data_IF_584870748285
#
_entry.id   IF_584870748285
#
_cell.length_a   1.000
_cell.length_b   1.000
_cell.length_c   1.000
_cell.angle_alpha   90.00
_cell.angle_beta   90.00
_cell.angle_gamma   90.00
#
_symmetry.space_group_name_H-M   'P 1'
#
loop_
_entity.id
_entity.type
_entity.pdbx_description
1 polymer ?
#
# COMPACT_ATOMS: atom_id res chain seq x y z
N UNK A 1 21.01 -3.16 -7.41
CA UNK A 1 20.96 -3.52 -5.76
C UNK A 1 19.61 -2.54 -5.12
N UNK A 2 19.05 -1.46 -6.16
CA UNK A 2 18.04 -0.72 -6.06
C UNK A 2 16.63 -1.59 -5.45
N UNK A 3 16.44 -2.18 -6.63
CA UNK A 3 15.15 -3.21 -6.75
C UNK A 3 15.23 -4.12 -5.22
N UNK A 4 16.01 -4.52 -5.20
CA UNK A 4 16.31 -5.54 -3.86
C UNK A 4 16.63 -5.05 -2.50
N UNK A 5 16.98 -4.14 -2.59
CA UNK A 5 16.49 -3.63 -1.48
C UNK A 5 15.73 -2.64 -0.79
N UNK A 6 14.98 -2.71 -2.25
CA UNK A 6 13.77 -1.49 -1.67
C UNK A 6 12.56 -2.67 -1.74
N UNK A 7 12.75 -3.46 -2.14
CA UNK A 7 11.74 -4.57 -1.89
C UNK A 7 12.49 -5.75 -0.41
N UNK A 8 13.39 -6.17 -0.33
CA UNK A 8 13.50 -6.12 1.54
C UNK A 8 13.15 -5.22 2.11
N UNK A 9 13.42 -3.75 2.37
CA UNK A 9 12.98 -3.15 2.97
C UNK A 9 11.26 -3.16 3.05
N UNK A 10 10.72 -3.14 1.86
CA UNK A 10 9.24 -3.20 2.29
C UNK A 10 8.42 -4.60 2.73
N UNK A 11 9.34 -5.33 2.75
CA UNK A 11 9.08 -6.72 3.56
C UNK A 11 9.75 -6.72 5.17
N UNK A 12 10.45 -5.94 5.56
CA UNK A 12 11.47 -6.06 6.79
C UNK A 12 10.47 -5.81 8.12
N UNK A 13 9.65 -4.67 7.65
CA UNK A 13 8.74 -4.96 9.27
C UNK A 13 7.92 -6.66 9.57
N UNK A 14 7.97 -7.43 8.57
CA UNK A 14 7.33 -8.58 9.09
C UNK A 14 8.35 -9.69 8.97
N UNK A 15 9.58 -9.37 8.78
CA UNK A 15 11.02 -10.48 9.17
C UNK A 15 11.51 -9.91 10.33
N UNK A 16 11.36 -8.86 10.99
CA UNK A 16 11.96 -8.29 12.25
C UNK A 16 11.13 -9.29 13.55
N UNK A 17 10.31 -9.55 12.86
CA UNK A 17 9.30 -10.40 14.28
C UNK A 17 9.34 -11.83 13.91
N UNK A 18 10.73 -12.14 13.59
CA UNK A 18 10.53 -13.66 13.23
C UNK A 18 10.06 -14.25 11.90
N UNK A 19 8.90 -13.42 10.87
CA UNK A 19 8.01 -14.40 10.07
C UNK A 19 7.68 -15.16 10.00
N UNK A 20 7.16 -15.62 11.23
CA UNK A 20 6.05 -16.42 11.89
C UNK A 20 4.89 -16.76 11.00
N UNK A 21 4.18 -17.41 10.81
CA UNK A 21 3.07 -17.62 9.79
C UNK A 21 1.80 -17.13 10.70
N UNK A 22 0.76 -15.98 10.42
CA UNK A 22 0.12 -16.19 11.42
C UNK A 22 -0.72 -17.94 11.43
N UNK A 23 -1.70 -18.08 12.60
CA UNK A 23 -2.02 -18.79 12.88
C UNK A 23 -3.35 -19.12 11.78
N UNK A 24 -3.60 -20.38 10.87
CA UNK A 24 -4.18 -20.70 9.74
C UNK A 24 -5.05 -21.79 10.76
N UNK A 25 -6.46 -21.55 10.15
CA UNK A 25 -8.02 -22.52 10.64
C UNK A 25 -8.16 -23.53 9.94
N UNK A 26 -7.23 -23.51 8.79
CA UNK A 26 -7.86 -24.54 8.32
C UNK A 26 -6.05 -25.18 8.17
N UNK A 27 -5.37 -25.58 9.08
CA UNK A 27 -3.70 -26.03 9.39
C UNK A 27 -4.25 -27.38 9.68
N UNK A 28 -3.62 -28.27 8.80
CA UNK A 28 -4.16 -30.05 9.24
C UNK A 28 -3.73 -30.89 10.68
N UNK A 29 -3.19 -29.85 11.10
CA UNK A 29 -2.69 -30.50 12.48
C UNK A 29 -2.57 -29.28 13.94
N UNK A 30 -2.95 -29.29 14.96
CA UNK A 30 -3.19 -28.34 15.46
C UNK A 30 -1.99 -27.59 16.18
N UNK A 31 -1.60 -26.50 16.14
CA UNK A 31 -0.51 -25.69 16.24
C UNK A 31 -0.40 -24.69 16.94
N UNK A 32 0.01 -24.24 17.81
CA UNK A 32 0.10 -23.13 18.91
C UNK A 32 0.98 -22.05 17.69
N UNK A 33 0.08 -20.47 18.11
CA UNK A 33 0.77 -19.50 17.01
C UNK A 33 1.98 -19.26 16.98
N UNK A 34 3.14 -19.46 18.38
CA UNK A 34 4.16 -19.50 18.15
C UNK A 34 4.93 -20.48 17.63
N UNK A 35 4.35 -21.70 17.51
CA UNK A 35 5.26 -22.96 16.46
C UNK A 35 4.76 -22.99 14.99
N UNK A 36 4.09 -22.08 14.42
CA UNK A 36 3.52 -22.35 13.53
C UNK A 36 5.21 -21.79 12.55
N UNK A 37 5.46 -22.12 11.00
CA UNK A 37 6.42 -21.99 10.29
C UNK A 37 7.06 -20.81 9.53
N UNK A 38 7.77 -20.69 9.73
CA UNK A 38 8.49 -19.27 9.47
C UNK A 38 8.19 -19.19 7.94
N UNK A 39 7.39 -17.83 7.22
CA UNK A 39 7.00 -17.45 5.81
C UNK A 39 7.27 -16.12 6.06
N UNK A 40 7.91 -15.67 4.50
CA UNK A 40 8.47 -14.55 4.02
C UNK A 40 7.39 -13.45 3.62
N UNK A 41 5.99 -13.83 3.74
CA UNK A 41 4.74 -13.34 4.02
C UNK A 41 4.06 -13.45 4.93
N UNK A 42 3.27 -12.69 5.69
CA UNK A 42 1.81 -13.16 6.45
C UNK A 42 0.60 -13.43 6.10
N UNK A 43 1.12 -14.69 5.47
CA UNK A 43 -0.57 -15.01 4.52
C UNK A 43 -1.64 -15.56 5.74
N UNK A 44 -2.34 -14.91 5.33
CA UNK A 44 -3.54 -14.45 5.96
C UNK A 44 -4.90 -13.78 5.66
N UNK A 45 -6.39 -14.36 5.70
CA UNK A 45 -7.64 -13.40 4.74
C UNK A 45 -7.73 -11.87 5.82
N UNK A 46 -6.91 -12.08 7.09
CA UNK A 46 -6.93 -10.85 8.06
C UNK A 46 -5.78 -10.29 8.00
N UNK A 47 -4.92 -10.78 7.18
CA UNK A 47 -3.58 -9.41 7.02
C UNK A 47 -3.32 -9.39 5.28
N UNK A 48 -4.58 -8.92 4.90
CA UNK A 48 -4.57 -8.72 2.96
C UNK A 48 -4.04 -7.30 2.71
N UNK A 49 -4.18 -6.52 4.00
CA UNK A 49 -4.06 -4.80 3.91
C UNK A 49 -2.71 -4.71 4.00
N UNK A 50 -1.95 -5.68 5.32
CA UNK A 50 -0.77 -5.88 5.66
C UNK A 50 0.42 -6.08 4.27
N UNK A 51 -0.06 -7.39 3.45
CA UNK A 51 0.58 -7.91 2.57
C UNK A 51 0.48 -6.72 1.20
N UNK A 52 -0.33 -6.00 1.27
CA UNK A 52 -0.51 -5.01 0.48
C UNK A 52 0.50 -4.11 1.06
N UNK A 53 0.59 -3.19 1.97
CA UNK A 53 1.76 -2.28 2.43
C UNK A 53 2.82 -3.10 1.82
N UNK A 54 3.45 -4.21 3.01
CA UNK A 54 4.58 -4.42 2.73
C UNK A 54 4.78 -4.78 0.92
N UNK A 55 4.32 -5.24 0.09
CA UNK A 55 4.92 -5.36 -1.26
C UNK A 55 4.64 -4.28 -1.85
N UNK A 56 3.54 -3.48 -2.02
CA UNK A 56 3.25 -2.16 -2.70
C UNK A 56 4.42 -0.94 -2.07
N UNK A 57 5.04 -0.83 -0.70
CA UNK A 57 5.96 0.20 -0.59
C UNK A 57 7.39 -0.15 -0.98
N UNK A 58 7.58 -1.80 -1.03
CA UNK A 58 9.07 -2.34 -1.76
C UNK A 58 9.01 -1.27 -2.96
N UNK A 59 7.93 -1.68 -4.06
CA UNK A 59 8.34 -1.00 -5.03
C UNK A 59 8.10 0.45 -5.35
N UNK A 60 7.46 1.52 -4.18
CA UNK A 60 6.91 2.86 -4.65
C UNK A 60 8.53 3.54 -3.91
N UNK A 61 9.34 2.21 -2.98
CA UNK A 61 10.63 3.11 -2.71
C UNK A 61 11.85 2.89 -3.64
N UNK A 62 11.66 1.75 -4.25
CA UNK A 62 12.86 1.77 -5.64
C UNK A 62 12.38 3.18 -6.70
N UNK A 63 10.66 3.15 -7.07
CA UNK A 63 10.39 4.25 -7.59
C UNK A 63 10.90 5.49 -7.46
N UNK A 64 11.00 5.66 -6.15
CA UNK A 64 11.07 7.19 -5.54
C UNK A 64 12.44 7.24 -5.59
N UNK A 65 13.62 5.59 -5.34
CA UNK A 65 15.37 5.98 -5.45
C UNK A 65 15.42 6.56 -7.11
N UNK A 66 14.44 5.51 -8.01
CA UNK A 66 15.08 6.02 -9.37
C UNK A 66 14.82 7.39 -9.69
N UNK A 67 13.82 8.09 -9.12
CA UNK A 67 13.51 9.23 -9.33
C UNK A 67 14.25 10.12 -9.12
N UNK A 68 14.65 10.22 -7.31
CA UNK A 68 15.40 11.21 -6.96
C UNK A 68 16.96 11.36 -7.31
N UNK A 69 17.73 9.98 -7.89
CA UNK A 69 18.62 10.09 -8.15
C UNK A 69 19.03 10.08 -9.77
N UNK A 70 17.60 10.46 -10.53
CA UNK A 70 17.61 10.88 -11.91
C UNK A 70 19.08 10.53 -12.84
N UNK A 71 19.21 9.08 -12.93
CA UNK A 71 20.41 8.56 -13.80
C UNK A 71 20.02 8.59 -14.90
N UNK A 72 21.10 9.14 -15.81
CA UNK A 72 21.50 9.16 -17.05
C UNK A 72 20.95 8.44 -18.47
N UNK A 73 20.84 7.22 -17.84
CA UNK A 73 20.38 5.55 -18.28
C UNK A 73 18.94 5.29 -17.82
N UNK A 74 17.90 6.43 -17.36
CA UNK A 74 16.70 5.88 -16.57
C UNK A 74 15.94 4.94 -17.30
N UNK A 75 15.54 4.46 -18.36
CA UNK A 75 15.12 3.54 -18.63
C UNK A 75 15.68 1.90 -17.97
N UNK A 76 16.64 1.84 -18.50
CA UNK A 76 17.61 0.64 -17.54
C UNK A 76 17.69 0.46 -16.47
N UNK A 77 17.38 1.69 -15.93
CA UNK A 77 17.92 1.79 -14.33
C UNK A 77 16.22 1.17 -13.45
N UNK A 78 15.20 1.64 -14.22
CA UNK A 78 13.94 1.71 -13.81
C UNK A 78 13.72 0.41 -13.75
N UNK A 79 14.25 -0.75 -15.36
CA UNK A 79 13.74 -1.74 -15.42
C UNK A 79 14.93 -2.72 -14.55
N UNK A 80 16.07 -2.80 -14.11
CA UNK A 80 16.88 -3.18 -13.60
C UNK A 80 16.29 -3.01 -11.99
N UNK A 81 15.76 -1.70 -11.66
CA UNK A 81 15.23 -2.32 -10.16
C UNK A 81 13.96 -2.82 -10.55
N UNK A 82 12.91 -2.62 -11.16
CA UNK A 82 11.81 -3.63 -11.34
C UNK A 82 11.74 -4.61 -11.12
N UNK A 83 13.24 -5.41 -12.28
CA UNK A 83 13.42 -6.75 -12.17
C UNK A 83 13.91 -7.41 -10.47
N UNK A 84 14.77 -6.64 -9.67
CA UNK A 84 14.97 -6.92 -8.47
C UNK A 84 14.32 -6.64 -7.39
N UNK A 85 12.81 -6.01 -7.51
CA UNK A 85 11.71 -6.02 -6.30
C UNK A 85 11.05 -7.22 -7.11
N UNK A 86 10.65 -7.38 -8.46
CA UNK A 86 10.14 -8.77 -8.32
C UNK A 86 11.27 -9.56 -7.77
N UNK A 87 12.26 -10.00 -8.33
CA UNK A 87 12.93 -11.03 -7.55
C UNK A 87 12.99 -11.19 -6.23
N UNK A 88 12.74 -10.41 -5.59
CA UNK A 88 12.37 -10.22 -4.32
C UNK A 88 10.95 -10.80 -3.56
N UNK A 89 9.66 -10.34 -4.45
CA UNK A 89 8.55 -10.65 -4.08
C UNK A 89 8.33 -11.96 -4.37
N UNK A 90 8.73 -12.17 -6.05
CA UNK A 90 8.54 -13.60 -6.36
C UNK A 90 9.52 -15.18 -5.40
N UNK A 91 10.26 -14.84 -4.47
CA UNK A 91 11.07 -15.46 -4.07
C UNK A 91 10.13 -16.01 -2.61
N UNK A 92 9.79 -14.75 -2.05
CA UNK A 92 8.71 -14.31 -0.92
C UNK A 92 7.59 -15.12 -0.90
N UNK A 93 7.07 -14.77 -2.25
CA UNK A 93 5.32 -15.73 -2.44
C UNK A 93 5.66 -16.97 -2.45
N UNK A 94 6.92 -17.74 -3.45
CA UNK A 94 7.09 -18.99 -3.31
C UNK A 94 7.24 -20.04 -2.11
N UNK A 95 8.05 -19.22 -1.25
CA UNK A 95 8.44 -20.01 -0.08
C UNK A 95 7.28 -19.53 1.16
N UNK A 96 6.26 -18.85 0.70
CA UNK A 96 5.33 -18.37 1.92
C UNK A 96 4.70 -19.86 1.17
N UNK A 97 4.24 -19.74 0.12
CA UNK A 97 2.71 -20.56 -0.19
C UNK A 97 3.54 -22.36 -0.51
N UNK A 98 4.60 -22.34 -0.42
CA UNK A 98 5.25 -23.91 -0.24
C UNK A 98 4.52 -24.17 1.18
N UNK A 99 5.07 -23.43 2.08
CA UNK A 99 4.82 -23.59 3.57
C UNK A 99 3.42 -23.68 3.81
N UNK A 100 2.50 -22.46 3.24
CA UNK A 100 1.52 -22.84 3.75
C UNK A 100 0.73 -23.90 3.19
N UNK A 101 1.31 -24.51 1.34
CA UNK A 101 0.65 -25.64 0.69
C UNK A 101 0.86 -27.36 1.79
N UNK A 102 2.36 -27.34 2.37
CA UNK A 102 2.51 -28.33 3.35
C UNK A 102 1.31 -28.57 4.22
N UNK A 103 1.18 -27.60 4.92
CA UNK A 103 0.84 -27.66 6.15
C UNK A 103 -1.08 -27.49 6.21
N UNK A 104 -1.51 -26.52 4.74
CA UNK A 104 -2.87 -27.20 4.57
C UNK A 104 -3.70 -28.19 4.38
N UNK A 105 -4.33 -28.55 5.18
CA UNK A 105 -5.61 -29.72 5.22
C UNK A 105 -5.83 -29.96 3.76
N UNK A 106 -6.27 -31.49 3.34
CA UNK A 106 -6.39 -31.84 2.23
C UNK A 106 -8.29 -31.33 1.81
N UNK A 107 -9.05 -30.56 0.92
CA UNK A 107 -9.44 -30.44 0.41
C UNK A 107 -9.98 -29.43 -1.01
N UNK A 108 -11.31 -29.23 -0.74
CA UNK A 108 -11.49 -27.99 -2.29
C UNK A 108 -11.62 -27.06 -1.31
N UNK A 109 -11.86 -26.39 -0.15
CA UNK A 109 -11.80 -25.06 0.49
C UNK A 109 -10.93 -24.87 0.92
N UNK A 110 -9.55 -25.56 1.41
CA UNK A 110 -8.56 -24.96 1.88
C UNK A 110 -7.90 -25.06 0.23
N UNK A 111 -7.55 -25.17 -1.15
CA UNK A 111 -7.53 -24.88 -2.26
C UNK A 111 -8.16 -23.61 -2.59
N UNK A 112 -9.10 -23.32 -2.38
CA UNK A 112 -10.01 -22.30 -2.61
C UNK A 112 -9.52 -21.29 -2.11
N UNK A 113 -9.16 -21.04 -0.39
CA UNK A 113 -8.43 -20.06 0.55
C UNK A 113 -6.92 -19.88 -0.21
N UNK A 114 -6.20 -21.45 -0.24
CA UNK A 114 -4.50 -20.92 -1.50
C UNK A 114 -5.02 -20.02 -2.48
N UNK A 115 -6.16 -20.35 -3.44
CA UNK A 115 -6.01 -19.87 -4.29
C UNK A 115 -6.34 -18.29 -4.47
N UNK A 116 -7.19 -17.83 -3.52
CA UNK A 116 -7.63 -16.41 -3.41
C UNK A 116 -6.50 -16.21 -2.60
N UNK A 117 -5.91 -16.45 -1.79
CA UNK A 117 -4.50 -15.88 -0.98
C UNK A 117 -3.42 -15.38 -2.48
N UNK A 118 -3.24 -16.53 -3.59
CA UNK A 118 -2.35 -16.43 -4.33
C UNK A 118 -2.83 -15.05 -5.54
N UNK A 119 -3.70 -15.12 -5.66
CA UNK A 119 -4.62 -14.04 -6.51
C UNK A 119 -4.55 -12.50 -6.26
N UNK A 120 -4.89 -12.64 -4.38
CA UNK A 120 -4.52 -11.44 -4.03
C UNK A 120 -2.96 -10.64 -3.63
N UNK A 121 -2.01 -11.49 -3.94
CA UNK A 121 -0.96 -11.63 -3.27
C UNK A 121 -0.69 -11.30 -4.74
N UNK A 122 -0.35 -11.80 -5.82
CA UNK A 122 -0.25 -11.45 -7.19
C UNK A 122 -0.57 -10.44 -7.93
N UNK A 123 -1.95 -9.86 -7.13
CA UNK A 123 -2.45 -7.98 -7.30
C UNK A 123 -1.70 -7.25 -6.68
N UNK A 124 -1.14 -7.20 -5.45
CA UNK A 124 -0.34 -7.30 -4.51
C UNK A 124 1.07 -6.51 -5.27
N UNK A 125 1.26 -7.37 -6.00
CA UNK A 125 2.62 -7.40 -6.74
C UNK A 125 2.85 -6.41 -7.77
N UNK A 126 1.85 -6.81 -8.30
CA UNK A 126 1.46 -6.20 -10.00
C UNK A 126 1.02 -4.34 -9.01
N UNK A 127 0.30 -4.36 -8.39
CA UNK A 127 -0.11 -2.99 -7.71
C UNK A 127 1.73 -2.08 -7.24
N UNK A 128 2.71 -3.26 -6.79
CA UNK A 128 3.93 -2.44 -6.53
C UNK A 128 4.35 -2.18 -7.77
N UNK A 129 4.29 -2.80 -8.84
CA UNK A 129 5.26 -2.27 -10.21
C UNK A 129 4.28 -1.26 -10.60
N UNK A 130 2.70 -1.10 -10.59
CA UNK A 130 2.49 0.21 -10.98
C UNK A 130 3.20 1.40 -10.22
N UNK A 131 3.12 1.46 -9.16
CA UNK A 131 3.51 2.05 -8.19
C UNK A 131 4.89 2.53 -8.52
N UNK A 132 5.98 1.71 -8.87
CA UNK A 132 7.38 1.70 -9.22
C UNK A 132 7.40 2.59 -10.62
N UNK A 133 6.78 2.18 -11.08
CA UNK A 133 6.61 2.32 -12.61
C UNK A 133 5.79 4.22 -12.58
N UNK A 134 5.16 4.64 -11.75
CA UNK A 134 4.73 5.54 -11.46
C UNK A 134 5.14 7.03 -11.31
N UNK A 135 6.18 6.53 -9.97
CA UNK A 135 6.74 7.21 -9.13
C UNK A 135 8.12 7.51 -9.70
N UNK A 136 8.87 5.99 -10.42
CA UNK A 136 10.15 6.18 -11.20
C UNK A 136 9.20 7.01 -12.74
N UNK A 137 8.86 7.62 -12.86
CA UNK A 137 8.64 8.08 -14.04
C UNK A 137 9.12 9.64 -14.26
N UNK A 138 9.29 9.64 -15.49
CA UNK A 138 9.77 11.57 -15.37
C UNK A 138 8.88 12.75 -15.25
N UNK A 139 7.51 11.83 -15.52
CA UNK A 139 6.39 13.17 -15.73
C UNK A 139 5.64 13.33 -14.24
N UNK A 140 6.41 14.86 -13.48
CA UNK A 140 5.44 14.71 -12.46
C UNK A 140 4.13 14.68 -11.72
N UNK A 141 3.26 14.38 -13.29
CA UNK A 141 1.90 14.26 -13.07
C UNK A 141 1.57 12.53 -12.91
N UNK A 142 2.35 11.65 -13.43
CA UNK A 142 2.67 10.40 -13.34
C UNK A 142 2.93 10.03 -11.56
N UNK A 143 4.47 10.72 -11.30
CA UNK A 143 4.51 10.22 -9.67
C UNK A 143 3.79 10.83 -9.04
N UNK A 144 3.14 11.87 -9.33
CA UNK A 144 1.78 12.61 -7.97
C UNK A 144 0.97 11.81 -7.98
N UNK A 145 0.57 10.88 -9.29
CA UNK A 145 -0.40 9.98 -9.19
C UNK A 145 0.00 8.62 -8.14
N UNK A 146 1.17 8.28 -8.40
CA UNK A 146 2.39 7.31 -7.77
C UNK A 146 2.18 7.45 -6.24
N UNK A 147 2.38 8.79 -5.66
CA UNK A 147 2.28 9.43 -4.34
C UNK A 147 0.67 9.20 -3.74
N UNK A 148 -0.41 9.58 -4.39
CA UNK A 148 -1.20 9.60 -4.08
C UNK A 148 -2.08 7.90 -3.52
N UNK A 149 -1.71 7.13 -5.08
CA UNK A 149 -2.10 5.65 -4.72
C UNK A 149 -1.32 5.26 -3.41
N UNK A 150 0.23 5.54 -3.19
CA UNK A 150 1.32 4.88 -2.19
C UNK A 150 0.50 5.58 -0.50
N UNK A 151 -0.05 6.43 -0.53
CA UNK A 151 -0.45 6.91 0.99
C UNK A 151 -0.92 6.74 1.62
N UNK A 152 -1.91 5.73 1.47
CA UNK A 152 -2.28 4.89 2.18
C UNK A 152 -1.46 3.06 2.50
N UNK A 153 -1.08 2.81 1.66
CA UNK A 153 -0.17 1.63 2.22
C UNK A 153 0.97 1.87 2.92
N UNK A 154 1.81 3.40 2.59
CA UNK A 154 3.21 3.54 3.29
C UNK A 154 2.70 4.60 4.34
N UNK A 155 1.11 4.57 5.32
CA UNK A 155 0.91 4.97 6.12
C UNK A 155 0.76 3.46 6.97
N UNK A 156 0.19 2.43 6.17
CA UNK A 156 -0.30 1.49 6.79
C UNK A 156 1.23 0.57 7.10
N UNK A 157 2.16 0.55 6.33
CA UNK A 157 3.64 0.30 6.54
C UNK A 157 4.39 0.16 7.63
N UNK A 158 4.24 1.82 7.73
CA UNK A 158 4.80 2.53 8.99
C UNK A 158 4.13 2.03 10.26
N UNK A 159 2.61 1.85 10.13
CA UNK A 159 1.96 1.54 11.28
C UNK A 159 2.67 0.22 11.89
N UNK A 160 2.61 -0.83 10.98
CA UNK A 160 3.21 -2.10 11.25
C UNK A 160 4.51 -2.22 11.48
N UNK A 161 5.39 -1.28 11.38
CA UNK A 161 6.81 -0.97 11.98
C UNK A 161 6.97 -0.62 12.95
N UNK A 162 6.18 0.07 13.87
CA UNK A 162 5.76 0.85 15.14
C UNK A 162 5.16 -0.71 15.84
N UNK A 163 4.28 -1.28 15.02
CA UNK A 163 3.22 -2.56 15.77
C UNK A 163 4.63 -3.58 16.66
N UNK A 164 5.42 -3.83 15.36
CA UNK A 164 6.04 -5.14 15.42
C UNK A 164 7.57 -4.77 15.88
N UNK A 165 7.69 -3.68 16.70
CA UNK A 165 8.70 -3.20 17.45
C UNK A 165 8.08 -2.86 18.78
N UNK A 166 7.39 -2.40 19.21
CA UNK A 166 6.54 -1.96 20.47
C UNK A 166 5.79 -3.28 20.89
N UNK A 167 5.59 -4.16 20.51
CA UNK A 167 4.17 -4.84 20.31
C UNK A 167 3.11 -4.47 20.41
N UNK A 168 1.76 -5.53 19.68
CA UNK A 168 0.55 -4.80 19.72
C UNK A 168 0.02 -4.00 20.72
N UNK A 169 0.04 -4.93 21.92
CA UNK A 169 0.03 -4.40 23.63
C UNK A 169 0.00 -2.79 23.94
N UNK A 170 1.85 -2.76 23.39
CA UNK A 170 2.12 -1.37 24.06
C UNK A 170 1.89 -0.24 23.13
N UNK A 171 1.01 -0.32 21.60
CA UNK A 171 1.10 0.67 21.07
C UNK A 171 0.76 2.03 21.36
N UNK A 172 1.09 2.99 21.10
CA UNK A 172 0.33 4.06 22.46
C UNK A 172 -0.70 4.74 21.09
N UNK A 173 -1.81 5.52 22.14
CA UNK A 173 -3.20 5.84 20.88
C UNK A 173 -2.80 6.81 20.83
N UNK A 174 -1.72 7.89 20.33
CA UNK A 174 -1.21 8.65 19.38
C UNK A 174 -1.26 8.25 17.83
N UNK A 175 -0.29 6.80 17.73
CA UNK A 175 -0.06 6.23 16.52
C UNK A 175 -1.10 6.09 15.45
N UNK A 176 -2.71 5.64 16.15
CA UNK A 176 -3.65 5.73 15.16
C UNK A 176 -4.19 7.16 14.91
N UNK A 177 -3.93 7.96 16.05
CA UNK A 177 -4.41 9.27 15.69
C UNK A 177 -3.55 10.15 14.86
N UNK A 178 -2.02 9.80 14.90
CA UNK A 178 -1.44 10.49 13.50
C UNK A 178 -1.57 10.16 12.70
N UNK A 179 -1.59 8.15 12.43
CA UNK A 179 -1.64 7.57 10.90
C UNK A 179 -3.11 8.00 10.24
N UNK A 180 -4.49 8.02 11.07
CA UNK A 180 -4.84 8.92 9.96
C UNK A 180 -5.23 9.93 9.44
N UNK A 181 -3.88 10.67 9.29
CA UNK A 181 -3.81 12.02 9.09
C UNK A 181 -2.72 12.10 8.21
N UNK A 182 -1.63 10.67 7.94
CA UNK A 182 -0.80 10.79 7.46
C UNK A 182 -0.97 10.21 6.00
N UNK A 183 -1.93 10.23 4.93
CA UNK A 183 -1.93 10.25 4.02
C UNK A 183 -2.53 11.44 3.72
N UNK A 184 -3.39 12.03 4.23
CA UNK A 184 -4.09 13.87 3.63
C UNK A 184 -2.68 14.68 3.37
N UNK A 185 -1.47 14.55 4.61
CA UNK A 185 -0.27 14.95 4.15
C UNK A 185 0.74 14.78 3.38
N UNK A 186 0.68 13.13 2.67
CA UNK A 186 1.31 12.92 1.77
C UNK A 186 0.96 13.39 0.38
N UNK A 187 -0.48 13.56 0.55
CA UNK A 187 -1.27 14.09 -0.70
C UNK A 187 -0.62 15.08 -1.14
N UNK A 188 -1.23 16.13 0.19
CA UNK A 188 -1.03 17.34 -0.42
C UNK A 188 0.52 17.41 -0.43
N UNK A 189 1.22 17.44 0.21
CA UNK A 189 2.52 17.11 -0.08
C UNK A 189 2.83 17.05 -1.31
N UNK A 190 2.22 15.92 -2.18
CA UNK A 190 2.39 15.54 -3.54
C UNK A 190 1.70 16.28 -4.33
N UNK A 191 0.50 16.82 -4.15
CA UNK A 191 -0.13 18.35 -4.59
C UNK A 191 0.65 19.90 -4.94
N UNK A 192 0.80 19.84 -4.20
CA UNK A 192 2.06 20.87 -3.83
C UNK A 192 3.09 20.94 -4.68
N UNK A 193 3.83 19.74 -4.47
CA UNK A 193 4.89 19.63 -5.37
C UNK A 193 4.17 19.39 -6.89
N UNK A 194 3.47 18.57 -7.13
CA UNK A 194 2.46 19.07 -8.60
C UNK A 194 2.44 20.20 -9.57
N UNK A 195 2.13 21.13 -8.37
CA UNK A 195 1.17 22.62 -8.79
C UNK A 195 -0.38 22.37 -9.59
N UNK A 196 -0.82 23.50 -10.12
CA UNK A 196 -2.12 23.58 -10.81
C UNK A 196 -1.86 23.61 -12.55
N UNK A 197 -0.81 24.26 -12.88
CA UNK A 197 -0.25 24.47 -14.59
C UNK A 197 0.78 23.35 -14.83
N UNK A 198 0.41 23.14 -15.97
CA UNK A 198 -0.67 23.37 -17.08
C UNK A 198 -1.73 22.34 -16.81
N UNK A 199 -3.12 22.55 -17.59
CA UNK A 199 -4.19 21.69 -16.85
C UNK A 199 -4.25 20.55 -16.95
N UNK A 200 -3.31 19.38 -17.57
CA UNK A 200 -2.87 18.37 -17.31
C UNK A 200 -2.82 17.87 -15.54
N UNK A 201 -2.28 18.99 -15.24
CA UNK A 201 -1.60 18.77 -13.65
C UNK A 201 -3.05 18.63 -12.69
N UNK A 202 -4.40 19.14 -13.37
CA UNK A 202 -5.53 18.99 -12.49
C UNK A 202 -6.21 17.45 -12.82
N UNK A 203 -5.85 16.44 -13.59
CA UNK A 203 -5.72 15.32 -13.34
C UNK A 203 -4.96 14.44 -12.36
N UNK A 204 -4.03 14.89 -11.95
CA UNK A 204 -3.60 14.68 -10.88
C UNK A 204 -4.10 14.95 -9.44
N UNK A 205 -4.86 16.04 -9.73
CA UNK A 205 -5.44 16.49 -7.68
C UNK A 205 -6.74 15.69 -8.32
N UNK A 206 -7.94 15.28 -9.42
CA UNK A 206 -8.51 14.67 -8.73
C UNK A 206 -8.32 13.54 -8.82
N UNK A 207 -7.43 12.48 -9.34
CA UNK A 207 -6.99 11.21 -8.87
C UNK A 207 -6.83 11.04 -7.62
N UNK A 208 -5.61 12.06 -7.21
CA UNK A 208 -5.17 11.95 -5.69
C UNK A 208 -6.40 12.22 -4.49
N UNK A 209 -7.75 13.35 -5.01
CA UNK A 209 -8.22 13.49 -4.10
C UNK A 209 -9.53 12.22 -4.04
N UNK A 210 -9.95 11.54 -5.63
CA UNK A 210 -10.64 10.73 -5.41
C UNK A 210 -10.13 9.48 -4.43
N UNK A 211 -8.43 9.00 -4.47
CA UNK A 211 -8.16 8.16 -3.88
C UNK A 211 -8.14 8.30 -2.50
N UNK A 212 -7.94 9.35 -1.97
CA UNK A 212 -8.23 9.42 -0.38
C UNK A 212 -9.45 9.36 -0.29
N UNK A 213 -10.64 9.43 -1.11
CA UNK A 213 -12.05 8.89 -0.39
C UNK A 213 -12.00 7.21 -1.35
N UNK A 214 -11.88 6.77 -2.15
CA UNK A 214 -12.35 5.91 -2.63
C UNK A 214 -11.52 4.66 -2.19
N UNK A 215 -10.11 4.45 -2.13
CA UNK A 215 -9.07 3.71 -1.57
C UNK A 215 -9.02 3.14 0.10
N UNK A 216 -9.38 4.01 1.16
CA UNK A 216 -10.10 3.35 2.19
C UNK A 216 -11.54 2.95 2.27
N UNK A 217 -12.42 2.82 1.53
CA UNK A 217 -13.80 2.54 1.82
C UNK A 217 -13.80 1.41 0.87
N UNK A 218 -12.27 1.35 -0.45
CA UNK A 218 -12.26 -0.25 -1.12
C UNK A 218 -11.37 -1.20 0.02
N UNK A 219 -10.73 -0.15 0.44
CA UNK A 219 -9.64 -1.43 1.52
C UNK A 219 -10.55 -2.34 2.76
N UNK A 220 -11.93 -1.14 3.35
CA UNK A 220 -13.36 -1.79 4.08
C UNK A 220 -13.71 -2.93 3.47
N UNK A 221 -14.61 -2.38 2.82
CA UNK A 221 -14.99 -3.51 1.66
C UNK A 221 -14.27 -4.58 1.74
N UNK A 222 -13.20 -5.11 1.20
CA UNK A 222 -12.20 -5.90 0.76
C UNK A 222 -11.85 -7.33 2.43
N UNK A 223 -11.93 -6.08 3.25
CA UNK A 223 -11.13 -6.81 4.56
C UNK A 223 -12.74 -7.28 4.95
N UNK A 224 -13.57 -6.79 5.00
CA UNK A 224 -14.90 -6.90 5.56
C UNK A 224 -15.64 -8.39 4.78
N UNK A 225 -15.16 -8.03 3.72
CA UNK A 225 -15.76 -9.51 2.89
C UNK A 225 -14.71 -10.57 3.12
N UNK A 226 -13.70 -10.50 2.74
CA UNK A 226 -12.24 -11.74 3.33
C UNK A 226 -12.81 -12.04 4.63
N UNK A 227 -12.92 -11.24 5.91
CA UNK A 227 -13.22 -11.57 7.23
C UNK A 227 -14.53 -12.74 7.32
N UNK A 228 -15.37 -12.21 6.57
CA UNK A 228 -16.43 -13.02 6.50
C UNK A 228 -16.24 -14.55 6.21
N UNK A 229 -16.14 -15.73 7.40
CA UNK A 229 -16.04 -17.28 6.81
C UNK A 229 -17.78 -17.49 6.61
N UNK A 230 -18.54 -17.37 6.92
CA UNK A 230 -19.84 -17.59 6.81
C UNK A 230 -20.18 -17.81 5.09
N UNK A 231 -19.73 -16.50 4.65
CA UNK A 231 -20.09 -16.04 2.82
C UNK A 231 -18.87 -16.80 1.87
N UNK A 232 -18.38 -17.91 2.60
CA UNK A 232 -16.66 -18.20 2.33
C UNK A 232 -17.40 -19.40 1.08
N UNK A 233 -16.95 -19.16 -0.90
CA UNK A 233 -17.49 -19.72 -1.06
C UNK A 233 -18.53 -19.14 -2.24
N UNK A 234 -19.58 -18.70 -1.63
CA UNK A 234 -21.15 -17.91 -2.18
C UNK A 234 -20.86 -16.61 -2.78
N UNK A 235 -19.73 -16.44 -3.84
CA UNK A 235 -19.68 -15.30 -4.54
C UNK A 235 -20.63 -14.01 -4.92
N UNK A 236 -21.92 -14.32 -5.14
CA UNK A 236 -23.00 -13.94 -5.73
C UNK A 236 -23.38 -13.15 -4.19
N UNK A 237 -22.99 -13.62 -3.04
CA UNK A 237 -23.51 -12.90 -1.12
C UNK A 237 -21.90 -11.86 -0.73
N UNK A 238 -21.03 -12.60 -1.42
CA UNK A 238 -19.78 -11.78 -0.77
C UNK A 238 -19.51 -10.61 -1.79
N UNK A 239 -20.21 -10.67 -3.25
CA UNK A 239 -20.33 -9.46 -3.59
C UNK A 239 -21.46 -7.94 -3.65
N UNK A 240 -22.29 -8.36 -2.97
CA UNK A 240 -23.23 -8.05 -2.06
C UNK A 240 -23.12 -7.13 -1.18
N UNK A 241 -22.64 -8.00 0.18
CA UNK A 241 -22.03 -7.95 1.25
C UNK A 241 -21.14 -6.31 1.06
N UNK A 242 -20.30 -6.54 -0.06
CA UNK A 242 -18.61 -5.60 -0.59
C UNK A 242 -19.18 -4.73 -0.75
N UNK A 243 -20.70 -5.04 -2.33
CA UNK A 243 -20.94 -3.46 -2.43
C UNK A 243 -21.83 -2.48 -1.01
N UNK A 244 -22.42 -3.31 -0.54
CA UNK A 244 -23.08 -2.53 0.96
C UNK A 244 -22.24 -1.79 1.48
N UNK A 245 -20.82 -2.92 2.67
CA UNK A 245 -19.65 -2.35 3.10
C UNK A 245 -19.20 -1.03 2.33
N UNK A 246 -18.91 -0.85 0.82
CA UNK A 246 -18.31 0.08 0.04
C UNK A 246 -19.23 1.41 0.20
N UNK A 247 -20.71 1.47 -0.14
CA UNK A 247 -21.60 2.02 -0.30
C UNK A 247 -21.46 2.77 0.93
N UNK A 248 -21.85 2.32 2.16
CA UNK A 248 -21.64 3.24 3.55
C UNK A 248 -20.20 3.69 3.88
N UNK A 249 -19.11 3.24 3.81
CA UNK A 249 -18.12 3.13 3.81
C UNK A 249 -17.57 4.65 2.98
N UNK A 250 -18.10 4.81 1.38
CA UNK A 250 -18.35 6.20 0.55
C UNK A 250 -19.48 6.90 1.72
N UNK A 251 -20.38 6.68 2.29
CA UNK A 251 -21.16 8.02 2.64
C UNK A 251 -20.79 8.57 3.81
N UNK A 252 -21.32 9.22 4.77
CA UNK A 252 -21.00 9.98 5.84
C UNK A 252 -20.18 9.24 7.21
N UNK A 253 -20.72 7.71 6.84
CA UNK A 253 -19.51 7.11 8.23
C UNK A 253 -18.65 6.51 7.69
N UNK A 254 -17.99 7.05 6.47
CA UNK A 254 -16.43 7.23 5.83
C UNK A 254 -15.83 8.14 6.58
N UNK A 255 -15.91 9.32 7.49
CA UNK A 255 -15.00 10.05 7.46
C UNK A 255 -13.96 10.94 6.46
N UNK A 256 -14.01 10.30 5.39
CA UNK A 256 -13.04 10.75 4.44
C UNK A 256 -12.99 12.54 3.71
N UNK A 257 -14.00 13.38 4.21
CA UNK A 257 -14.28 14.47 4.42
C UNK A 257 -13.00 15.41 5.41
N UNK A 258 -12.59 14.98 6.13
CA UNK A 258 -11.43 15.99 6.67
C UNK A 258 -10.22 15.71 6.17
N UNK A 259 -9.96 14.74 5.82
CA UNK A 259 -8.78 14.11 5.46
C UNK A 259 -8.59 14.57 3.68
N UNK A 260 -9.78 14.87 3.13
CA UNK A 260 -10.01 15.57 1.90
C UNK A 260 -9.28 17.08 1.87
N UNK A 261 -10.28 17.44 2.95
CA UNK A 261 -9.71 19.07 3.15
C UNK A 261 -8.68 18.97 3.77
N UNK A 262 -8.13 18.46 4.31
CA UNK A 262 -6.73 18.80 5.22
C UNK A 262 -5.35 18.75 3.81
N UNK A 263 -5.83 17.68 2.87
CA UNK A 263 -4.73 17.44 1.64
C UNK A 263 -5.17 18.49 1.13
N UNK A 264 -6.85 19.23 0.59
CA UNK A 264 -6.64 20.59 -0.28
C UNK A 264 -6.09 22.10 0.34
N UNK A 265 -5.98 21.99 1.56
CA UNK A 265 -5.35 23.40 2.41
C UNK A 265 -4.17 23.42 2.23
N UNK A 266 -3.52 21.89 2.41
CA UNK A 266 -1.77 21.79 2.23
C UNK A 266 -1.28 21.45 1.04
N UNK A 267 -2.17 21.52 -0.24
CA UNK A 267 -1.88 21.44 -1.59
C UNK A 267 -1.83 22.57 -2.29
N UNK A 268 -2.89 23.99 -1.73
CA UNK A 268 -3.56 25.03 -2.22
C UNK A 268 -2.07 25.75 -1.23
N UNK A 269 -2.04 26.23 -0.22
CA UNK A 269 -0.77 26.65 0.43
C UNK A 269 0.36 26.78 -0.53
N UNK A 270 0.65 25.25 -0.40
CA UNK A 270 1.79 25.13 -1.08
C UNK A 270 1.97 25.24 -2.02
N UNK A 271 1.21 25.33 -3.47
CA UNK A 271 0.88 26.24 -4.72
C UNK A 271 1.59 27.93 -4.58
N UNK A 272 0.71 28.33 -3.36
CA UNK A 272 0.29 29.48 -2.93
C UNK A 272 1.62 30.39 -2.94
N UNK A 273 2.61 29.57 -1.75
CA UNK A 273 3.53 29.67 -0.99
C UNK A 273 4.50 29.89 -2.51
N UNK A 274 4.53 29.35 -3.36
CA UNK A 274 5.88 28.83 -4.80
C UNK A 274 4.96 29.86 -5.60
N UNK A 275 4.29 30.66 -6.00
CA UNK A 275 3.90 31.48 -6.45
C UNK A 275 4.50 33.08 -5.98
N UNK A 276 4.51 33.13 -5.17
CA UNK A 276 4.61 33.96 -3.80
C UNK A 276 6.05 34.29 -4.15
N UNK A 277 6.97 33.27 -4.00
CA UNK A 277 8.01 33.61 -4.07
C UNK A 277 8.89 33.67 -5.38
N UNK A 278 8.08 32.47 -6.71
CA UNK A 278 8.27 33.29 -7.68
C UNK A 278 7.99 34.73 -8.34
N UNK A 279 7.13 34.95 -7.54
CA UNK A 279 7.26 37.07 -8.14
C UNK A 279 8.13 37.42 -7.48
N UNK A 280 8.26 37.52 -6.43
CA UNK A 280 9.72 37.81 -5.67
C UNK A 280 10.69 37.95 -5.93
N UNK A 281 11.07 36.40 -7.01
CA UNK A 281 12.47 36.61 -7.46
C UNK A 281 12.67 37.09 -9.03
N UNK A 282 11.77 37.29 -9.14
CA UNK A 282 11.61 37.87 -10.96
C UNK A 282 11.53 39.16 -10.37
N UNK A 283 11.11 40.04 -9.60
CA UNK A 283 11.18 41.64 -9.16
C UNK A 283 12.36 42.04 -8.57
N UNK A 284 13.24 40.70 -8.28
CA UNK A 284 14.61 41.39 -7.57
C UNK A 284 15.45 41.11 -8.61
N UNK A 285 15.44 40.57 -10.17
CA UNK A 285 16.33 40.35 -10.50
C UNK A 285 15.91 41.31 -11.71
N UNK A 286 15.03 42.29 -11.98
CA UNK A 286 14.57 43.31 -13.01
C UNK A 286 15.47 44.56 -12.32
#
# INVERSE_FOLDING_TARGET
MIGLLAGVLGLAPWWITGATLPLQNLWATQVMPDLMPTALLPLSQYEATTILALLTVGGAVAGLTVRIWSPARRRLVTWCALSGVLVVHVAATIQSFVVLREGLLPGSLPGLYFGGLLAGVIGCVLAALVALLLIASSSTVKATIGFGLMAIPVTSWAVVWVVSTVGFLSVPTAVPTVARWVPAVLVGCALAWCGLRPARRTVAWVLNILFLWLLPALFTAVQSVLGTRVLAGDIPAMLSMGRDVFGRALGPDGAALPTILLALVMGLTGVGARFVIARRNSLAAG
#
